data_IF_772595490672
#
_entry.id   IF_772595490672
#
_cell.length_a   1.000
_cell.length_b   1.000
_cell.length_c   1.000
_cell.angle_alpha   90.00
_cell.angle_beta   90.00
_cell.angle_gamma   90.00
#
_symmetry.space_group_name_H-M   'P 1'
#
loop_
_entity.id
_entity.type
_entity.pdbx_description
1 polymer ?
#
# COMPACT_ATOMS: atom_id res chain seq x y z
N UNK A 1 15.23 0.44 -25.12
CA UNK A 1 16.23 1.09 -24.39
C UNK A 1 16.47 -0.10 -23.15
N UNK A 2 17.08 -1.33 -23.29
CA UNK A 2 17.63 -2.25 -22.06
C UNK A 2 18.79 -1.69 -21.27
N UNK A 3 18.82 -1.38 -20.53
CA UNK A 3 20.22 -0.73 -19.42
C UNK A 3 20.86 -1.64 -19.36
N UNK A 4 21.29 -1.69 -20.12
CA UNK A 4 23.36 -3.26 -20.05
C UNK A 4 24.53 -2.46 -19.26
N UNK A 5 24.51 -2.06 -17.94
CA UNK A 5 25.72 -1.60 -17.72
C UNK A 5 25.47 -1.75 -16.00
N UNK A 6 26.36 -2.65 -15.31
CA UNK A 6 26.87 -2.72 -13.86
C UNK A 6 26.34 -1.52 -13.44
N UNK A 7 25.65 -1.18 -12.46
CA UNK A 7 25.09 0.01 -11.77
C UNK A 7 26.22 -0.53 -10.57
N UNK A 8 27.25 1.04 -10.26
CA UNK A 8 27.53 0.95 -8.99
C UNK A 8 27.38 1.44 -7.59
N UNK A 9 25.58 1.99 -7.98
CA UNK A 9 25.15 2.52 -6.65
C UNK A 9 23.72 2.70 -6.96
N UNK A 10 22.87 3.60 -6.66
CA UNK A 10 21.22 3.68 -6.37
C UNK A 10 20.54 3.61 -7.69
N UNK A 11 21.12 3.75 -8.67
CA UNK A 11 20.88 4.19 -10.13
C UNK A 11 20.44 2.45 -10.93
N UNK A 12 19.13 3.01 -11.64
CA UNK A 12 18.69 2.28 -12.71
C UNK A 12 17.01 2.43 -12.97
N UNK A 13 15.98 1.35 -13.27
CA UNK A 13 14.61 1.39 -13.11
C UNK A 13 14.57 1.35 -11.45
N UNK A 14 13.47 2.08 -10.95
CA UNK A 14 13.84 2.48 -9.62
C UNK A 14 11.89 2.36 -9.02
N UNK A 15 11.30 2.97 -9.93
CA UNK A 15 9.59 3.40 -10.06
C UNK A 15 8.64 2.34 -10.80
N UNK A 16 7.89 2.23 -10.27
CA UNK A 16 6.73 1.58 -11.70
C UNK A 16 5.30 2.10 -10.90
N UNK A 17 4.51 3.01 -11.51
CA UNK A 17 3.33 2.86 -11.43
C UNK A 17 2.46 2.76 -12.68
N UNK A 18 1.42 2.11 -12.43
CA UNK A 18 -0.13 2.03 -13.55
C UNK A 18 -0.51 2.86 -13.08
N UNK A 19 -1.28 3.98 -14.52
CA UNK A 19 -1.83 4.53 -14.71
C UNK A 19 -3.81 4.19 -13.84
N UNK A 20 -4.37 4.80 -13.12
CA UNK A 20 -5.58 3.95 -12.06
C UNK A 20 -6.61 3.60 -13.14
N UNK A 21 -6.31 4.35 -14.50
CA UNK A 21 -7.28 3.75 -15.13
C UNK A 21 -6.73 2.70 -16.21
N UNK A 22 -5.71 1.98 -16.34
CA UNK A 22 -4.87 1.27 -17.01
C UNK A 22 -5.57 -0.37 -17.61
N UNK A 23 -6.53 -0.84 -16.52
CA UNK A 23 -7.27 -1.67 -17.47
C UNK A 23 -7.83 -1.13 -18.43
N UNK A 24 -8.23 0.63 -19.02
CA UNK A 24 -8.97 0.80 -20.21
C UNK A 24 -8.18 1.36 -20.92
N UNK A 25 -7.29 1.73 -20.70
CA UNK A 25 -5.92 2.22 -21.54
C UNK A 25 -4.22 1.82 -21.54
N UNK A 26 -4.21 1.22 -20.67
CA UNK A 26 -2.72 0.86 -20.71
C UNK A 26 -1.85 1.62 -20.57
N UNK A 27 -2.24 2.64 -19.74
CA UNK A 27 -0.75 3.20 -19.26
C UNK A 27 -0.06 3.40 -18.21
N UNK A 28 1.25 2.63 -18.10
CA UNK A 28 1.90 2.86 -17.05
C UNK A 28 3.54 4.00 -17.30
N UNK A 29 4.05 4.18 -16.14
CA UNK A 29 5.05 5.27 -15.83
C UNK A 29 6.21 4.65 -15.34
N UNK A 30 6.97 4.79 -15.63
CA UNK A 30 8.99 4.51 -14.98
C UNK A 30 9.44 5.56 -14.65
N UNK A 31 10.11 5.66 -13.49
CA UNK A 31 11.05 6.16 -13.10
C UNK A 31 12.45 5.14 -12.94
N UNK A 32 13.32 6.14 -13.92
CA UNK A 32 14.50 5.65 -13.88
C UNK A 32 15.70 6.38 -14.28
N UNK A 33 17.09 6.28 -13.94
CA UNK A 33 18.26 6.73 -14.53
C UNK A 33 18.76 6.67 -15.70
N UNK A 34 18.81 7.44 -16.38
CA UNK A 34 19.18 7.55 -18.02
C UNK A 34 20.49 6.94 -17.93
N UNK A 35 20.75 6.28 -18.88
CA UNK A 35 22.34 5.96 -19.07
C UNK A 35 23.39 6.99 -19.75
N UNK A 36 22.87 7.44 -20.35
CA UNK A 36 23.98 8.87 -21.28
C UNK A 36 24.48 9.44 -19.84
N UNK A 37 23.76 9.99 -19.02
CA UNK A 37 24.49 11.23 -18.02
C UNK A 37 23.51 11.18 -16.80
N UNK A 38 23.06 9.89 -16.58
CA UNK A 38 22.46 9.33 -15.46
C UNK A 38 21.28 10.43 -14.39
N UNK A 39 20.55 11.30 -15.92
CA UNK A 39 19.54 11.77 -15.20
C UNK A 39 18.50 10.95 -14.68
N UNK A 40 17.68 11.84 -13.60
CA UNK A 40 16.40 11.04 -13.21
C UNK A 40 15.93 11.38 -14.82
N UNK A 41 14.80 10.02 -14.83
CA UNK A 41 13.66 10.21 -15.92
C UNK A 41 12.40 9.95 -14.97
N UNK A 42 11.21 10.54 -15.80
CA UNK A 42 9.91 9.98 -15.94
C UNK A 42 9.28 9.52 -17.48
N UNK A 43 9.32 8.53 -17.41
CA UNK A 43 8.75 8.29 -18.74
C UNK A 43 7.27 7.46 -19.06
N UNK A 44 6.43 7.58 -19.79
CA UNK A 44 5.54 6.80 -20.17
C UNK A 44 5.66 5.73 -21.07
N UNK A 45 4.50 4.74 -21.31
CA UNK A 45 4.78 3.91 -21.74
C UNK A 45 3.25 2.69 -21.89
N UNK A 46 3.13 2.42 -22.81
CA UNK A 46 1.23 2.01 -23.18
C UNK A 46 1.83 0.54 -23.77
N UNK A 47 1.42 -0.52 -22.83
CA UNK A 47 0.79 -1.69 -22.69
C UNK A 47 0.61 -2.36 -23.50
N UNK A 48 0.95 -3.36 -24.31
CA UNK A 48 -0.13 -4.24 -25.27
C UNK A 48 -1.12 -4.96 -25.21
N UNK A 49 -2.05 -4.48 -25.90
CA UNK A 49 -3.67 -5.34 -25.25
C UNK A 49 -3.65 -6.25 -25.68
N UNK A 50 -4.71 -7.21 -24.74
CA UNK A 50 -5.74 -7.01 -23.81
C UNK A 50 -4.79 -6.94 -22.85
N UNK A 51 -5.57 -5.24 -22.08
CA UNK A 51 -4.26 -5.05 -20.83
C UNK A 51 -4.18 -5.44 -19.74
N UNK A 52 -5.57 -6.53 -19.57
CA UNK A 52 -5.43 -7.42 -17.89
C UNK A 52 -5.04 -8.44 -18.28
N UNK A 53 -3.83 -9.13 -18.95
CA UNK A 53 -2.61 -10.16 -19.34
C UNK A 53 -1.70 -9.64 -19.75
N UNK A 54 -1.35 -8.33 -20.00
CA UNK A 54 -0.27 -7.78 -20.77
C UNK A 54 0.81 -7.85 -20.05
N UNK A 55 1.88 -8.71 -21.00
CA UNK A 55 3.07 -9.17 -20.48
C UNK A 55 4.26 -7.89 -21.20
N UNK A 56 3.98 -7.45 -22.40
CA UNK A 56 4.55 -6.48 -22.71
C UNK A 56 4.46 -5.48 -22.96
N UNK A 57 5.12 -4.22 -23.46
CA UNK A 57 4.38 -3.15 -23.84
C UNK A 57 5.42 -2.41 -25.46
N UNK A 58 4.34 -1.54 -26.09
CA UNK A 58 4.90 -1.11 -27.20
C UNK A 58 6.14 0.17 -26.83
N UNK A 59 7.83 -0.71 -27.56
CA UNK A 59 8.56 0.39 -26.97
C UNK A 59 8.30 2.26 -28.43
N UNK A 60 8.02 2.02 -28.95
CA UNK A 60 7.42 3.23 -29.97
C UNK A 60 6.42 3.83 -28.95
N UNK A 61 5.66 3.38 -28.11
CA UNK A 61 4.72 4.39 -27.27
C UNK A 61 5.42 5.50 -26.27
N UNK A 62 6.92 5.30 -26.17
CA UNK A 62 7.52 5.72 -25.80
C UNK A 62 7.40 6.91 -25.52
N UNK A 63 7.05 8.08 -24.17
CA UNK A 63 6.91 8.94 -23.97
C UNK A 63 7.37 9.80 -22.78
N UNK A 64 8.90 10.54 -22.97
CA UNK A 64 9.42 11.31 -22.09
C UNK A 64 8.79 12.56 -21.39
N UNK A 65 8.11 12.28 -19.98
CA UNK A 65 7.59 13.29 -19.32
C UNK A 65 8.65 14.23 -18.58
N UNK A 66 9.47 14.19 -17.86
CA UNK A 66 9.84 14.45 -17.06
C UNK A 66 11.17 14.19 -17.02
N UNK A 67 12.95 15.18 -16.93
CA UNK A 67 13.86 14.71 -17.15
C UNK A 67 14.92 16.04 -16.56
N UNK A 68 15.52 15.08 -15.56
CA UNK A 68 16.31 15.96 -14.50
C UNK A 68 17.57 15.47 -14.12
N UNK A 69 18.70 17.20 -14.24
CA UNK A 69 19.69 16.86 -14.21
C UNK A 69 20.39 16.28 -12.64
N UNK A 70 21.02 14.60 -12.80
CA UNK A 70 21.58 14.55 -11.74
C UNK A 70 22.59 14.42 -11.16
N UNK A 71 23.12 15.15 -10.39
CA UNK A 71 24.84 15.82 -9.95
C UNK A 71 25.36 14.56 -9.46
N UNK A 72 25.10 13.68 -8.59
CA UNK A 72 25.62 12.53 -8.00
C UNK A 72 25.22 11.25 -8.62
N UNK A 73 26.12 10.19 -8.30
CA UNK A 73 25.15 8.85 -8.48
C UNK A 73 24.04 8.50 -7.27
N UNK A 74 24.24 9.04 -6.37
CA UNK A 74 23.15 8.55 -5.29
C UNK A 74 22.10 9.70 -4.82
N UNK A 75 20.51 9.44 -4.09
CA UNK A 75 20.08 10.16 -3.84
C UNK A 75 19.18 10.29 -5.17
N UNK A 76 19.17 8.85 -6.14
CA UNK A 76 18.08 9.51 -7.02
C UNK A 76 16.22 9.32 -6.74
N UNK A 77 16.16 8.51 -5.28
CA UNK A 77 14.85 8.11 -4.97
C UNK A 77 14.59 7.36 -5.69
N UNK A 78 13.28 7.35 -6.48
CA UNK A 78 12.83 6.01 -7.57
C UNK A 78 11.43 5.92 -6.50
N UNK A 79 10.39 6.51 -5.95
CA UNK A 79 8.96 6.29 -5.60
C UNK A 79 8.45 6.95 -6.47
N UNK A 80 7.48 6.83 -7.06
CA UNK A 80 6.19 7.12 -7.73
C UNK A 80 5.15 6.11 -7.97
N UNK A 81 4.09 7.04 -7.43
CA UNK A 81 2.73 6.24 -7.03
C UNK A 81 1.46 7.60 -7.76
N UNK A 82 0.47 7.19 -8.55
CA UNK A 82 -0.84 7.81 -8.03
C UNK A 82 -1.75 8.53 -6.78
N UNK A 83 -1.69 9.65 -6.81
CA UNK A 83 -2.31 9.61 -5.19
C UNK A 83 -4.36 9.84 -5.20
N UNK A 84 -4.93 10.24 -4.48
CA UNK A 84 -6.25 9.91 -4.11
C UNK A 84 -6.95 11.01 -5.47
N UNK A 85 -6.27 11.90 -5.86
CA UNK A 85 -6.42 13.11 -6.45
C UNK A 85 -6.40 13.22 -8.26
N UNK A 86 -5.96 11.34 -8.81
CA UNK A 86 -5.54 10.69 -9.82
C UNK A 86 -4.27 11.37 -10.19
N UNK A 87 -3.33 12.47 -9.77
CA UNK A 87 -2.05 12.76 -10.36
C UNK A 87 -1.23 11.83 -10.28
N UNK A 88 -0.29 11.52 -10.84
CA UNK A 88 1.02 11.45 -10.72
C UNK A 88 2.36 11.85 -9.77
N UNK A 89 2.62 11.34 -8.55
CA UNK A 89 3.42 11.93 -7.45
C UNK A 89 5.21 11.01 -7.88
N UNK A 90 5.89 11.50 -7.60
CA UNK A 90 7.16 11.82 -8.07
C UNK A 90 8.52 12.11 -6.88
N UNK A 91 9.06 11.04 -6.20
CA UNK A 91 10.01 11.94 -5.43
C UNK A 91 11.21 11.76 -5.61
N UNK A 92 12.16 12.42 -5.43
CA UNK A 92 13.63 12.57 -6.17
C UNK A 92 14.18 13.17 -4.80
N UNK A 93 15.35 12.53 -4.62
CA UNK A 93 16.56 13.07 -3.88
C UNK A 93 17.06 14.14 -4.30
N UNK A 94 17.87 14.95 -3.12
CA UNK A 94 18.45 16.32 -3.06
C UNK A 94 19.80 16.48 -4.47
N UNK A 95 19.89 15.12 -5.23
CA UNK A 95 20.95 15.14 -5.67
C UNK A 95 22.51 14.34 -5.51
N UNK A 96 22.64 14.48 -3.89
CA UNK A 96 23.76 13.18 -3.68
C UNK A 96 24.47 14.31 -2.65
N UNK A 97 25.92 13.57 -2.61
CA UNK A 97 26.67 14.06 -1.46
C UNK A 97 26.46 14.40 0.12
N UNK A 98 27.32 14.56 0.98
CA UNK A 98 27.02 15.39 1.95
C UNK A 98 26.54 16.61 1.91
N UNK A 99 25.21 17.15 2.67
CA UNK A 99 25.21 18.34 3.44
C UNK A 99 24.63 19.03 2.20
N UNK A 100 24.13 18.15 1.14
CA UNK A 100 23.59 18.91 -0.04
C UNK A 100 24.21 19.99 -0.78
N UNK A 101 25.29 20.39 -0.51
CA UNK A 101 26.59 21.04 -1.14
C UNK A 101 27.38 20.63 -2.10
N UNK A 102 28.26 21.54 -2.76
CA UNK A 102 29.19 20.94 -3.44
C UNK A 102 28.74 21.32 -5.01
N UNK A 103 29.07 20.44 -6.25
CA UNK A 103 29.42 20.22 -7.49
C UNK A 103 27.46 19.45 -7.74
N UNK A 104 26.67 20.59 -8.18
CA UNK A 104 25.25 20.62 -8.51
C UNK A 104 24.45 21.14 -7.45
N UNK A 105 24.40 21.86 -6.37
CA UNK A 105 23.66 22.32 -5.79
C UNK A 105 24.28 23.32 -5.59
N UNK A 106 22.61 24.06 -5.20
CA UNK A 106 22.52 25.45 -5.01
C UNK A 106 23.12 26.05 -3.81
N UNK A 107 23.58 27.09 -3.38
CA UNK A 107 24.35 27.71 -2.48
C UNK A 107 23.69 29.10 -2.44
N UNK A 108 23.14 29.89 -1.35
CA UNK A 108 22.81 29.14 0.03
C UNK A 108 21.31 27.94 -0.06
N UNK A 109 21.84 26.95 0.76
CA UNK A 109 20.38 26.21 0.98
C UNK A 109 20.46 25.05 0.49
N UNK A 110 21.09 24.43 -0.51
CA UNK A 110 21.16 23.51 -0.99
C UNK A 110 20.18 22.73 -2.19
N UNK A 111 20.24 22.30 -2.20
CA UNK A 111 19.25 22.14 -3.19
C UNK A 111 17.89 21.63 -2.71
N UNK A 112 18.03 20.86 -2.17
CA UNK A 112 16.21 20.90 -1.28
C UNK A 112 15.59 21.59 -0.98
N UNK A 113 15.89 23.02 -0.23
CA UNK A 113 15.71 23.77 -0.24
C UNK A 113 15.31 24.94 -1.07
N UNK A 114 16.28 25.15 -2.17
CA UNK A 114 15.97 25.57 -3.46
C UNK A 114 14.95 25.32 -4.24
N UNK A 115 13.79 26.33 -4.69
CA UNK A 115 12.43 26.27 -5.00
C UNK A 115 12.76 25.83 -6.91
N UNK A 116 14.06 26.36 -7.23
CA UNK A 116 14.36 26.41 -8.88
C UNK A 116 14.70 25.20 -9.70
N UNK A 117 15.11 24.16 -7.96
CA UNK A 117 15.53 22.64 -8.86
C UNK A 117 14.53 21.70 -8.28
N UNK A 118 14.26 20.61 -8.94
CA UNK A 118 13.97 19.37 -8.65
C UNK A 118 14.01 18.30 -7.96
N UNK A 119 15.36 19.03 -7.51
CA UNK A 119 15.65 17.75 -6.33
C UNK A 119 15.86 17.89 -5.35
N UNK A 120 15.52 16.66 -4.31
CA UNK A 120 14.90 17.34 -2.82
C UNK A 120 13.54 17.56 -2.41
N UNK A 121 12.49 16.80 -3.50
CA UNK A 121 11.29 16.74 -3.56
C UNK A 121 10.42 15.63 -3.81
N UNK A 122 8.81 16.15 -3.30
CA UNK A 122 7.99 15.47 -4.04
C UNK A 122 7.34 15.79 -4.93
N UNK A 123 7.47 15.70 -6.24
CA UNK A 123 6.36 15.96 -7.48
C UNK A 123 5.32 15.51 -7.61
N UNK A 124 4.47 17.00 -7.90
CA UNK A 124 2.97 16.06 -8.64
C UNK A 124 2.86 16.36 -9.96
N UNK A 125 2.51 15.62 -11.27
CA UNK A 125 2.75 15.58 -12.44
C UNK A 125 0.74 15.69 -13.04
N UNK A 126 0.29 16.25 -13.60
CA UNK A 126 -1.07 16.31 -14.14
C UNK A 126 -0.74 15.54 -15.98
N UNK A 127 -0.86 13.86 -15.65
CA UNK A 127 -0.86 13.36 -17.20
C UNK A 127 -1.75 12.96 -17.73
N UNK A 128 -3.27 13.35 -17.23
CA UNK A 128 -4.96 13.12 -17.90
C UNK A 128 -4.98 14.73 -18.88
N UNK A 129 -4.78 15.26 -18.11
CA UNK A 129 -5.42 17.00 -19.12
C UNK A 129 -6.47 16.99 -18.32
N UNK A 130 -7.32 17.82 -19.21
CA UNK A 130 -8.43 18.38 -18.65
C UNK A 130 -9.85 17.45 -19.06
N UNK A 131 -9.56 16.46 -19.70
CA UNK A 131 -10.54 15.14 -19.76
C UNK A 131 -10.14 14.30 -19.31
N UNK A 132 -9.14 13.93 -17.95
CA UNK A 132 -8.72 13.06 -17.50
C UNK A 132 -8.62 11.28 -18.19
N UNK A 133 -7.89 12.05 -19.83
CA UNK A 133 -7.52 10.51 -20.34
C UNK A 133 -6.13 10.79 -20.75
N UNK A 134 -5.32 10.12 -20.45
CA UNK A 134 -3.71 10.30 -20.86
C UNK A 134 -3.52 10.02 -22.36
N UNK A 135 -2.71 10.35 -23.24
CA UNK A 135 -2.16 10.08 -24.26
C UNK A 135 -2.24 11.00 -25.26
N UNK A 136 -2.94 12.14 -24.78
CA UNK A 136 -3.69 12.82 -25.98
C UNK A 136 -3.37 14.56 -26.50
N UNK A 137 -3.79 15.55 -26.99
CA UNK A 137 -2.98 16.26 -26.88
C UNK A 137 -3.24 17.19 -25.76
N UNK A 138 -4.54 16.94 -24.99
CA UNK A 138 -4.44 18.50 -24.14
C UNK A 138 -3.70 18.25 -22.88
N UNK A 139 -3.32 17.23 -22.87
CA UNK A 139 -1.99 16.24 -21.72
C UNK A 139 -1.17 17.41 -21.31
N UNK A 140 -1.09 18.07 -22.57
CA UNK A 140 0.26 19.13 -22.08
C UNK A 140 0.01 20.27 -22.03
N UNK A 141 0.68 20.76 -20.55
CA UNK A 141 0.88 22.32 -21.04
C UNK A 141 1.62 23.27 -21.82
N UNK A 142 0.82 23.96 -22.89
CA UNK A 142 1.09 24.49 -24.04
C UNK A 142 1.94 25.46 -23.73
N UNK A 143 1.48 26.25 -22.43
CA UNK A 143 2.04 27.15 -22.23
C UNK A 143 3.99 27.32 -21.62
N UNK A 144 3.88 25.88 -20.95
CA UNK A 144 4.92 25.45 -20.09
C UNK A 144 6.00 24.97 -21.39
N UNK A 145 5.27 24.41 -22.35
CA UNK A 145 5.87 22.95 -22.73
C UNK A 145 6.49 21.83 -22.69
N UNK A 146 5.52 21.48 -21.70
CA UNK A 146 5.63 20.21 -20.82
C UNK A 146 4.84 19.33 -21.50
N UNK A 147 4.76 18.11 -21.74
CA UNK A 147 3.81 16.97 -22.21
C UNK A 147 2.75 16.89 -20.77
N UNK A 148 2.98 17.19 -19.34
CA UNK A 148 1.88 17.42 -18.57
C UNK A 148 1.86 18.97 -18.07
N UNK A 149 0.85 18.87 -17.14
CA UNK A 149 0.03 19.54 -16.37
C UNK A 149 0.51 20.27 -14.73
N UNK A 150 0.61 21.02 -14.29
CA UNK A 150 0.82 20.94 -12.75
C UNK A 150 -0.31 22.38 -12.45
N UNK A 151 -1.27 22.00 -12.80
CA UNK A 151 -2.54 23.23 -12.03
C UNK A 151 -2.69 22.01 -10.81
N UNK A 152 -3.01 23.49 -9.99
CA UNK A 152 -3.36 23.32 -7.98
C UNK A 152 -2.25 23.25 -7.73
N UNK A 153 -0.70 23.12 -8.54
CA UNK A 153 0.77 22.96 -7.53
C UNK A 153 1.24 24.21 -6.81
N UNK A 154 1.56 24.23 -5.76
CA UNK A 154 1.62 25.33 -4.90
C UNK A 154 3.26 26.06 -5.35
N UNK A 155 3.59 25.77 -6.20
CA UNK A 155 4.61 26.66 -6.87
C UNK A 155 4.53 26.58 -8.39
N UNK A 156 2.91 26.56 -8.73
CA UNK A 156 3.10 27.17 -10.59
C UNK A 156 2.56 28.34 -10.20
N UNK A 157 3.13 29.05 -11.07
CA UNK A 157 3.24 30.31 -11.78
C UNK A 157 3.52 31.51 -10.49
N UNK A 158 3.84 30.81 -10.00
CA UNK A 158 5.03 32.00 -8.45
C UNK A 158 6.54 31.61 -8.37
N UNK A 159 6.96 32.04 -7.92
CA UNK A 159 8.76 31.84 -7.65
C UNK A 159 8.96 30.12 -7.13
N UNK A 160 9.34 29.43 -7.96
CA UNK A 160 9.65 27.88 -7.94
C UNK A 160 9.43 27.39 -8.91
N UNK A 161 9.77 26.01 -9.24
CA UNK A 161 9.42 24.89 -10.43
C UNK A 161 7.87 24.08 -10.15
N UNK A 162 7.25 24.62 -10.97
CA UNK A 162 5.70 24.12 -11.27
C UNK A 162 5.42 22.67 -10.63
N UNK A 163 6.37 22.33 -11.33
CA UNK A 163 5.91 20.58 -10.26
C UNK A 163 6.44 20.46 -8.64
N UNK A 164 6.48 20.96 -8.17
CA UNK A 164 6.97 20.82 -6.86
C UNK A 164 5.96 20.52 -6.22
N UNK A 165 5.49 20.16 -5.36
CA UNK A 165 4.62 19.91 -4.19
C UNK A 165 4.96 19.37 -3.07
N UNK A 166 5.70 19.31 -2.43
CA UNK A 166 6.50 18.95 -0.70
C UNK A 166 8.20 19.22 -1.25
N UNK A 167 8.94 19.35 -0.39
CA UNK A 167 10.34 19.87 -0.53
C UNK A 167 10.88 19.94 1.06
N UNK A 168 12.36 20.04 0.93
CA UNK A 168 13.22 19.99 2.01
C UNK A 168 13.50 18.45 2.72
N UNK A 169 13.27 17.41 1.48
CA UNK A 169 13.73 16.13 1.67
C UNK A 169 15.29 15.32 1.19
N UNK A 170 15.85 14.69 1.83
CA UNK A 170 17.18 14.16 1.43
C UNK A 170 17.24 13.16 0.44
N UNK A 171 16.20 11.69 0.56
CA UNK A 171 16.46 10.99 -0.60
C UNK A 171 15.19 10.08 -0.10
N UNK A 172 13.99 10.51 -0.40
CA UNK A 172 12.43 9.75 -0.15
C UNK A 172 12.56 8.62 -0.91
N UNK A 173 13.20 7.65 -0.25
CA UNK A 173 12.77 6.18 -0.61
C UNK A 173 11.82 5.26 -1.04
N UNK A 174 11.24 5.06 -0.12
CA UNK A 174 9.93 4.35 0.13
C UNK A 174 9.07 5.18 0.48
N UNK A 175 7.80 5.73 -0.29
CA UNK A 175 6.22 6.55 0.36
C UNK A 175 5.52 5.98 0.13
N UNK A 176 4.12 5.85 0.47
CA UNK A 176 2.69 5.48 0.20
C UNK A 176 1.51 6.46 0.73
N UNK A 177 0.57 6.16 -0.36
CA UNK A 177 -0.86 7.02 -0.10
C UNK A 177 -1.42 5.82 0.34
N UNK A 178 -1.75 6.97 1.77
CA UNK A 178 -2.94 5.87 2.32
C UNK A 178 -4.30 5.94 1.80
N UNK A 179 -4.40 4.65 1.20
CA UNK A 179 -5.74 3.92 -0.05
C UNK A 179 -7.00 4.73 0.97
N UNK A 180 -7.31 4.70 2.17
CA UNK A 180 -7.98 5.16 3.23
C UNK A 180 -8.07 7.18 2.96
N UNK A 181 -6.90 7.35 3.68
CA UNK A 181 -7.19 8.59 4.35
C UNK A 181 -6.70 9.58 3.21
N UNK A 182 -5.91 9.26 2.05
CA UNK A 182 -5.09 9.75 1.04
C UNK A 182 -4.18 10.73 1.53
N UNK A 183 -3.69 10.45 2.81
CA UNK A 183 -2.33 11.15 3.18
C UNK A 183 -1.29 10.47 2.74
N UNK A 184 -0.19 11.22 2.65
CA UNK A 184 1.38 10.68 1.69
C UNK A 184 2.47 10.58 3.05
N UNK A 185 2.62 9.22 3.48
CA UNK A 185 3.71 8.58 4.12
C UNK A 185 5.21 9.06 3.56
N UNK A 186 6.10 9.01 3.75
CA UNK A 186 7.39 9.33 3.20
C UNK A 186 8.10 9.34 4.09
N UNK A 187 9.06 7.93 3.73
CA UNK A 187 9.92 7.58 4.39
C UNK A 187 11.56 8.41 3.53
N UNK A 188 12.16 9.49 4.98
CA UNK A 188 13.71 9.93 4.08
C UNK A 188 14.71 9.44 4.86
N UNK A 189 15.52 8.95 3.97
CA UNK A 189 17.04 8.66 4.48
C UNK A 189 18.01 9.75 4.73
N UNK A 190 17.80 9.90 6.19
CA UNK A 190 19.14 10.55 6.34
C UNK A 190 20.78 10.40 6.74
N UNK A 191 21.72 11.39 6.94
CA UNK A 191 22.67 11.56 6.79
C UNK A 191 23.63 10.82 7.68
N UNK A 192 23.79 11.20 8.53
CA UNK A 192 24.87 10.58 9.31
C UNK A 192 24.38 10.19 11.18
N UNK A 193 23.18 10.66 11.14
CA UNK A 193 22.48 10.57 12.83
C UNK A 193 21.29 10.37 12.72
N UNK A 194 20.17 10.86 12.14
CA UNK A 194 19.06 10.30 11.64
C UNK A 194 18.41 9.78 10.54
N UNK A 195 17.27 8.64 10.75
CA UNK A 195 16.21 8.30 10.30
C UNK A 195 14.50 8.73 10.17
N UNK A 196 13.87 9.02 9.09
CA UNK A 196 12.59 9.73 9.78
C UNK A 196 11.44 9.24 8.57
N UNK A 197 10.59 9.34 9.05
CA UNK A 197 9.07 9.02 8.92
C UNK A 197 8.26 10.13 8.76
N UNK A 198 7.60 10.77 7.42
CA UNK A 198 6.84 11.78 7.70
C UNK A 198 5.68 11.56 7.13
N UNK A 199 4.57 12.59 7.97
CA UNK A 199 3.41 12.28 7.16
C UNK A 199 2.76 13.51 6.78
N UNK A 200 2.39 13.74 5.38
CA UNK A 200 1.50 14.78 4.96
C UNK A 200 -0.34 14.88 4.64
N UNK A 201 -0.55 15.11 6.12
CA UNK A 201 -1.86 14.85 6.44
C UNK A 201 -2.67 15.83 5.53
N UNK A 202 -3.87 14.98 4.87
CA UNK A 202 -4.78 15.45 4.00
C UNK A 202 -3.94 15.68 2.78
N UNK A 203 -2.80 15.71 2.22
CA UNK A 203 -2.03 15.84 1.16
C UNK A 203 -2.15 17.27 0.54
N UNK A 204 -1.63 17.78 1.67
CA UNK A 204 -1.23 19.45 1.57
C UNK A 204 -0.23 19.86 0.59
N UNK A 205 -0.23 20.36 -0.20
CA UNK A 205 0.98 21.26 -1.20
C UNK A 205 1.49 22.37 -0.66
N UNK A 206 3.11 22.17 -0.71
CA UNK A 206 3.58 23.31 -0.21
C UNK A 206 5.07 23.24 1.05
N UNK A 207 4.49 21.83 1.58
CA UNK A 207 5.25 21.65 2.79
C UNK A 207 6.43 21.17 2.99
N UNK A 208 7.67 21.68 3.81
CA UNK A 208 8.85 21.88 3.54
C UNK A 208 8.84 20.74 5.26
N UNK A 209 10.07 20.10 5.04
CA UNK A 209 11.01 18.70 5.55
C UNK A 209 11.82 19.14 6.25
N UNK A 210 12.45 20.34 5.91
CA UNK A 210 13.67 20.66 6.62
C UNK A 210 15.14 20.57 6.46
N UNK A 211 14.51 19.44 5.49
CA UNK A 211 16.36 19.23 5.35
C UNK A 211 16.91 20.34 3.94
N UNK A 212 18.07 20.72 3.85
CA UNK A 212 19.48 20.48 4.84
C UNK A 212 19.56 20.91 6.00
N UNK A 213 18.71 22.16 6.98
CA UNK A 213 18.43 22.97 8.18
C UNK A 213 18.41 21.92 9.06
N UNK A 214 17.52 20.95 9.29
CA UNK A 214 17.24 19.68 10.26
C UNK A 214 17.75 17.82 9.20
N UNK A 215 17.79 17.18 9.96
CA UNK A 215 18.19 15.91 10.15
C UNK A 215 17.37 15.21 10.67
N UNK A 216 16.16 14.77 11.19
CA UNK A 216 15.13 14.54 11.73
C UNK A 216 14.46 15.98 12.48
N UNK A 217 14.99 15.89 14.02
CA UNK A 217 14.75 17.49 14.93
C UNK A 217 15.98 17.81 15.10
N UNK A 218 17.23 17.26 14.94
CA UNK A 218 18.34 17.79 14.80
C UNK A 218 19.01 18.66 13.97
N UNK A 219 19.31 19.56 14.76
CA UNK A 219 20.06 21.37 13.83
C UNK A 219 21.37 20.75 12.87
N UNK A 220 21.63 20.52 11.49
CA UNK A 220 22.97 20.49 11.20
C UNK A 220 23.83 21.75 11.46
N UNK A 221 22.99 22.74 11.33
CA UNK A 221 23.60 24.11 11.40
C UNK A 221 24.13 25.12 10.18
N UNK A 222 23.39 24.03 9.15
CA UNK A 222 23.41 24.84 7.74
C UNK A 222 22.23 25.69 7.51
N UNK A 223 22.63 26.52 6.42
CA UNK A 223 21.59 27.56 5.99
C UNK A 223 20.46 26.61 5.10
N UNK A 224 19.37 27.63 4.51
CA UNK A 224 18.68 27.21 3.73
C UNK A 224 16.77 27.73 4.45
N UNK A 225 16.92 27.57 5.63
CA UNK A 225 16.04 27.45 6.36
C UNK A 225 16.12 27.54 7.93
N UNK A 226 15.26 28.17 8.85
CA UNK A 226 15.82 28.12 10.11
C UNK A 226 14.80 26.70 10.67
N UNK A 227 16.53 26.26 11.28
CA UNK A 227 15.67 25.12 12.07
C UNK A 227 14.50 24.75 13.13
N UNK A 228 14.38 23.87 12.85
CA UNK A 228 13.14 23.74 13.79
C UNK A 228 12.35 24.73 13.62
N UNK A 229 12.16 25.87 12.41
CA UNK A 229 11.09 26.53 12.57
C UNK A 229 9.55 26.10 12.16
N UNK A 230 8.98 27.14 12.68
CA UNK A 230 7.46 26.78 12.56
C UNK A 230 6.90 26.70 11.41
N UNK A 231 7.33 27.00 10.41
CA UNK A 231 6.60 26.29 8.72
C UNK A 231 7.71 25.02 8.17
N UNK A 232 8.71 24.20 9.38
CA UNK A 232 8.94 22.79 8.54
C UNK A 232 8.19 22.40 9.60
N UNK A 233 8.11 21.00 8.62
CA UNK A 233 7.13 19.73 8.86
C UNK A 233 8.26 18.99 9.73
N UNK A 234 7.89 18.51 11.07
CA UNK A 234 8.64 17.83 12.08
C UNK A 234 8.49 16.07 11.33
N UNK A 235 9.09 15.12 11.48
CA UNK A 235 8.77 13.64 11.44
C UNK A 235 8.15 13.22 12.61
N UNK A 236 6.90 12.62 12.63
CA UNK A 236 6.25 12.20 13.21
C UNK A 236 7.09 10.75 13.48
N UNK A 237 8.33 10.29 13.11
CA UNK A 237 9.14 9.24 13.82
C UNK A 237 10.28 9.14 13.40
N UNK A 238 11.40 9.37 14.74
CA UNK A 238 13.06 9.72 14.04
C UNK A 238 13.26 8.94 14.99
N UNK A 239 14.70 8.02 13.94
CA UNK A 239 15.51 7.42 15.31
C UNK A 239 16.80 7.30 14.55
N UNK A 240 17.92 6.79 15.85
CA UNK A 240 19.27 7.56 15.21
C UNK A 240 20.15 5.89 14.61
N UNK A 241 21.34 6.54 14.40
CA UNK A 241 22.12 5.54 13.56
C UNK A 241 23.03 4.66 14.58
N UNK A 242 23.58 5.79 15.87
CA UNK A 242 24.28 5.26 17.02
C UNK A 242 24.07 5.51 18.11
N UNK A 243 22.42 6.28 18.56
CA UNK A 243 21.99 6.35 19.51
C UNK A 243 20.53 6.61 19.71
N UNK A 244 20.13 6.29 21.02
CA UNK A 244 18.67 6.59 20.98
C UNK A 244 18.23 7.65 21.16
N UNK A 245 17.14 8.32 20.23
CA UNK A 245 16.44 9.10 19.45
C UNK A 245 14.80 9.25 19.10
N UNK A 246 14.46 10.51 19.49
CA UNK A 246 12.64 10.52 19.30
C UNK A 246 12.41 9.81 20.24
N UNK A 247 11.21 9.15 20.08
CA UNK A 247 10.45 8.78 20.87
C UNK A 247 10.45 7.08 21.05
N UNK A 248 11.49 6.72 20.29
CA UNK A 248 11.95 4.84 20.04
C UNK A 248 13.21 4.75 20.49
N UNK A 249 13.34 3.63 20.85
CA UNK A 249 14.78 2.57 20.95
C UNK A 249 15.12 2.22 19.73
N UNK A 250 14.47 2.07 18.25
CA UNK A 250 15.25 1.94 17.18
C UNK A 250 16.49 2.63 16.91
N UNK A 251 17.31 1.60 16.12
CA UNK A 251 18.44 2.19 15.73
C UNK A 251 18.55 1.70 14.06
N UNK A 252 19.27 2.29 13.28
CA UNK A 252 19.11 2.07 11.92
C UNK A 252 20.00 2.89 10.95
N UNK A 253 20.27 2.71 9.73
CA UNK A 253 21.10 3.39 8.90
C UNK A 253 20.61 4.32 7.58
N UNK A 254 19.29 3.69 7.18
CA UNK A 254 19.02 3.71 5.88
C UNK A 254 17.47 3.49 5.91
N UNK A 255 16.69 3.79 6.50
CA UNK A 255 14.90 3.97 6.49
C UNK A 255 14.28 3.83 5.00
N UNK A 256 14.38 2.03 5.04
CA UNK A 256 13.65 2.03 3.36
C UNK A 256 12.38 2.47 3.35
N UNK A 257 11.88 2.27 4.54
CA UNK A 257 10.03 3.12 4.44
C UNK A 257 9.22 1.98 4.01
N UNK A 258 7.58 1.96 3.71
CA UNK A 258 7.36 0.73 3.54
C UNK A 258 5.76 1.37 3.60
N UNK A 259 4.86 0.96 3.66
CA UNK A 259 3.14 1.00 3.49
C UNK A 259 1.98 1.22 4.18
N UNK A 260 1.33 1.74 4.54
CA UNK A 260 0.03 1.62 5.44
C UNK A 260 -1.03 0.21 4.53
N UNK A 261 -0.93 -0.67 5.71
CA UNK A 261 -1.50 -1.85 5.55
C UNK A 261 -3.16 -1.73 5.28
N UNK A 262 -3.94 -1.90 4.10
CA UNK A 262 -5.02 -1.39 3.76
C UNK A 262 -5.94 -3.13 3.57
N UNK A 263 -5.31 -4.34 3.45
CA UNK A 263 -5.86 -5.48 2.83
C UNK A 263 -7.28 -5.53 3.74
N UNK A 264 -7.58 -7.09 2.96
CA UNK A 264 -8.87 -7.53 3.49
C UNK A 264 -8.92 -8.69 4.41
N UNK A 265 -7.30 -9.84 4.17
CA UNK A 265 -7.32 -10.66 5.01
C UNK A 265 -7.14 -10.67 6.15
N UNK A 266 -6.39 -9.75 6.80
CA UNK A 266 -6.00 -9.42 8.20
C UNK A 266 -6.49 -7.67 8.64
N UNK A 267 -8.16 -7.74 8.70
CA UNK A 267 -8.55 -6.48 8.71
C UNK A 267 -8.17 -5.30 10.58
N UNK A 268 -7.82 -6.42 11.18
CA UNK A 268 -7.13 -5.99 12.50
C UNK A 268 -5.83 -5.00 12.52
N UNK A 269 -5.36 -5.52 11.37
CA UNK A 269 -3.75 -4.31 10.73
C UNK A 269 -4.07 -3.61 10.00
N UNK A 270 -5.40 -2.97 9.62
CA UNK A 270 -5.63 -1.72 8.71
C UNK A 270 -5.18 -0.64 9.42
N UNK A 271 -4.68 0.13 8.70
CA UNK A 271 -4.56 1.72 9.20
C UNK A 271 -2.96 1.47 9.33
N UNK A 272 -2.53 0.59 9.92
CA UNK A 272 -1.21 -0.03 10.73
C UNK A 272 -0.07 0.08 9.71
N UNK A 273 0.72 1.64 9.60
CA UNK A 273 1.97 1.77 8.40
C UNK A 273 3.40 0.79 8.89
N UNK A 274 3.32 -0.20 8.02
CA UNK A 274 4.77 -1.41 8.07
C UNK A 274 6.03 -0.41 7.66
N UNK A 275 7.51 -0.62 7.81
CA UNK A 275 8.27 0.20 7.07
C UNK A 275 9.37 -0.92 7.78
N UNK A 276 10.83 -0.74 7.12
CA UNK A 276 11.95 -1.80 7.53
C UNK A 276 13.04 -0.39 7.77
N UNK A 277 14.29 -0.89 7.74
CA UNK A 277 15.94 0.08 7.66
C UNK A 277 16.36 -1.26 7.16
N UNK A 278 16.88 -1.06 6.09
CA UNK A 278 18.08 -1.72 5.11
C UNK A 278 18.71 -1.81 5.47
N UNK A 279 19.92 -1.12 6.30
CA UNK A 279 20.75 -2.12 7.09
C UNK A 279 20.68 -2.97 8.12
N UNK A 280 19.14 -2.51 8.76
CA UNK A 280 19.41 -3.68 9.46
C UNK A 280 18.70 -5.25 8.73
N UNK A 281 18.91 -5.11 7.89
CA UNK A 281 18.69 -6.77 6.88
C UNK A 281 17.41 -7.28 6.74
N UNK A 282 17.32 -7.76 7.80
CA UNK A 282 15.69 -8.05 8.30
C UNK A 282 14.51 -7.50 9.14
N UNK A 283 15.17 -6.40 9.69
CA UNK A 283 14.05 -5.83 10.84
C UNK A 283 12.97 -5.62 10.19
N UNK A 284 11.17 -6.00 10.93
CA UNK A 284 10.63 -5.14 10.11
C UNK A 284 9.54 -4.23 11.38
N UNK A 285 9.37 -3.11 11.80
CA UNK A 285 8.40 -2.45 12.00
C UNK A 285 7.33 -1.88 11.74
N UNK A 286 6.24 -1.87 12.67
CA UNK A 286 4.64 -1.26 12.57
C UNK A 286 4.26 -0.06 13.53
N UNK A 287 3.86 0.86 13.30
CA UNK A 287 3.39 1.62 13.86
C UNK A 287 1.94 2.35 13.74
N UNK A 288 1.23 3.05 14.66
CA UNK A 288 -0.37 3.57 14.24
C UNK A 288 -0.17 4.99 14.24
N UNK A 289 -0.83 5.83 13.97
CA UNK A 289 -0.64 6.99 13.84
C UNK A 289 -2.00 7.73 13.42
N UNK A 290 -2.58 8.29 14.61
CA UNK A 290 -3.60 9.20 14.33
C UNK A 290 -4.09 10.42 15.03
N UNK A 291 -4.34 11.41 14.71
CA UNK A 291 -4.67 12.54 15.13
C UNK A 291 -3.60 13.09 15.65
N UNK A 292 -2.30 13.03 15.36
CA UNK A 292 -1.44 13.45 15.15
C UNK A 292 -0.11 13.20 16.02
N UNK A 293 -0.60 11.62 16.53
CA UNK A 293 0.26 10.83 17.55
C UNK A 293 0.42 9.85 16.75
N UNK A 294 1.81 9.01 17.28
CA UNK A 294 2.20 7.64 16.98
C UNK A 294 1.89 6.73 17.94
N UNK A 295 1.74 5.67 17.86
CA UNK A 295 1.15 4.31 19.04
C UNK A 295 1.47 3.03 18.39
N UNK A 296 1.59 2.35 18.77
CA UNK A 296 1.95 0.99 18.87
C UNK A 296 3.10 0.50 18.23
N UNK A 297 4.05 1.17 18.44
CA UNK A 297 5.04 1.16 17.44
C UNK A 297 5.91 -0.64 18.09
N UNK A 298 5.86 -1.11 17.13
CA UNK A 298 6.11 -2.66 17.49
C UNK A 298 7.57 -3.31 16.40
N UNK A 299 8.31 -3.96 16.93
CA UNK A 299 8.86 -5.07 16.19
C UNK A 299 8.27 -6.13 15.50
N UNK A 300 8.01 -6.35 14.07
CA UNK A 300 7.74 -7.59 14.12
C UNK A 300 8.04 -7.89 13.47
N UNK A 301 9.93 -8.34 13.39
CA UNK A 301 10.99 -9.18 12.58
C UNK A 301 10.09 -10.90 13.12
N UNK A 302 9.94 -10.99 14.07
CA UNK A 302 10.03 -12.78 14.44
C UNK A 302 8.66 -13.05 14.00
N UNK A 303 7.44 -12.31 14.67
CA UNK A 303 6.06 -12.69 13.98
C UNK A 303 6.21 -12.68 12.08
N UNK A 304 6.98 -11.83 11.33
CA UNK A 304 6.96 -11.99 9.95
C UNK A 304 7.85 -12.88 9.10
N UNK A 305 8.81 -13.68 10.41
CA UNK A 305 9.54 -14.32 9.90
C UNK A 305 9.58 -15.56 9.39
N UNK A 306 10.04 -15.69 7.93
CA UNK A 306 9.43 -16.46 6.93
C UNK A 306 9.74 -18.15 7.31
N UNK A 307 8.83 -18.70 7.13
CA UNK A 307 8.84 -20.27 7.67
C UNK A 307 9.70 -20.99 7.35
N UNK A 308 10.34 -22.01 7.63
CA UNK A 308 11.15 -22.52 6.97
C UNK A 308 13.13 -22.39 7.11
N UNK A 309 13.58 -22.60 6.06
CA UNK A 309 15.21 -22.24 5.49
C UNK A 309 14.52 -20.88 5.34
N UNK A 310 13.76 -20.04 4.45
CA UNK A 310 13.83 -18.94 3.96
C UNK A 310 14.25 -17.93 5.23
N UNK A 311 15.24 -16.70 5.03
CA UNK A 311 15.30 -15.56 6.16
C UNK A 311 15.38 -14.70 5.06
N UNK A 312 15.05 -12.97 5.31
CA UNK A 312 14.89 -12.17 4.59
C UNK A 312 16.50 -11.85 4.92
N UNK A 313 16.50 -10.69 3.38
CA UNK A 313 18.25 -10.41 3.56
C UNK A 313 17.93 -9.48 2.75
N UNK A 314 18.63 -8.34 3.16
CA UNK A 314 18.54 -6.94 2.54
C UNK A 314 16.78 -6.25 1.98
N UNK A 315 16.04 -6.16 2.83
CA UNK A 315 14.43 -5.95 2.35
C UNK A 315 14.83 -4.56 2.13
N UNK A 316 14.49 -4.28 0.91
CA UNK A 316 14.79 -3.10 0.13
C UNK A 316 13.11 -2.42 -0.56
N UNK A 317 11.96 -3.22 -0.45
CA UNK A 317 10.72 -2.51 -0.43
C UNK A 317 10.01 -3.18 -0.15
N UNK A 318 8.45 -2.45 -0.14
CA UNK A 318 7.35 -3.30 0.20
C UNK A 318 6.21 -3.15 -1.02
N UNK A 319 5.42 -3.94 -1.39
CA UNK A 319 4.69 -3.47 -2.45
C UNK A 319 2.88 -4.08 -2.23
N UNK A 320 1.85 -3.72 -2.29
CA UNK A 320 0.30 -4.06 -2.07
C UNK A 320 -0.10 -4.54 -3.36
N UNK A 321 -1.16 -5.44 -3.61
CA UNK A 321 -2.18 -6.15 -4.30
C UNK A 321 -2.60 -5.59 -4.82
N UNK A 322 -3.89 -6.10 -5.96
CA UNK A 322 -5.24 -4.92 -5.76
C UNK A 322 -6.31 -4.84 -4.84
N UNK A 323 -6.35 -6.10 -4.02
CA UNK A 323 -6.90 -6.64 -2.55
C UNK A 323 -6.22 -5.33 -1.22
N UNK A 324 -5.30 -4.50 -1.44
CA UNK A 324 -4.47 -4.22 -0.51
C UNK A 324 -3.61 -5.08 0.36
N UNK A 325 -3.24 -6.17 0.03
CA UNK A 325 -2.46 -7.27 0.63
C UNK A 325 -1.09 -6.65 0.52
N UNK A 326 -0.37 -7.06 1.40
CA UNK A 326 0.70 -6.75 1.55
C UNK A 326 1.92 -7.53 1.36
N UNK A 327 3.38 -6.87 0.27
CA UNK A 327 4.21 -7.79 0.23
C UNK A 327 5.56 -6.98 0.35
N UNK A 328 6.48 -7.88 0.96
CA UNK A 328 7.54 -7.68 1.33
C UNK A 328 8.85 -8.34 0.09
N UNK A 329 9.62 -6.80 -0.44
CA UNK A 329 10.84 -7.66 -1.61
C UNK A 329 11.92 -7.04 -0.58
N UNK A 330 12.98 -8.03 -0.79
CA UNK A 330 14.65 -8.31 -0.52
C UNK A 330 15.40 -8.66 -1.83
N UNK A 331 16.39 -8.13 -1.37
CA UNK A 331 17.61 -8.31 -2.50
C UNK A 331 18.91 -8.62 -1.75
N UNK A 332 18.94 -10.15 -1.32
CA UNK A 332 19.92 -10.75 -0.61
C UNK A 332 21.76 -10.43 -1.86
N UNK A 333 22.76 -10.18 -0.89
CA UNK A 333 23.76 -9.99 -2.12
C UNK A 333 24.12 -10.91 -2.53
N UNK A 334 23.77 -12.39 -2.16
CA UNK A 334 24.27 -13.76 -2.46
C UNK A 334 23.47 -14.80 -3.28
N UNK A 335 22.25 -13.85 -3.48
CA UNK A 335 21.07 -14.93 -4.26
C UNK A 335 20.05 -14.27 -4.84
N UNK A 336 19.20 -14.49 -5.64
CA UNK A 336 17.95 -13.72 -6.47
C UNK A 336 17.20 -12.97 -5.45
N UNK A 337 17.00 -12.01 -5.79
CA UNK A 337 15.65 -11.17 -4.84
C UNK A 337 14.82 -12.05 -5.04
N UNK A 338 13.75 -11.80 -3.95
CA UNK A 338 12.55 -12.42 -3.39
C UNK A 338 11.61 -11.40 -2.89
N UNK A 339 10.22 -12.17 -3.17
CA UNK A 339 8.79 -11.08 -2.89
C UNK A 339 7.97 -12.19 -2.42
N UNK A 340 7.78 -11.83 -1.00
CA UNK A 340 6.81 -12.18 0.14
C UNK A 340 5.62 -11.63 0.26
N UNK A 341 4.64 -12.90 -0.20
CA UNK A 341 3.00 -12.11 0.08
C UNK A 341 3.37 -12.47 1.97
N UNK A 342 2.58 -11.75 2.26
CA UNK A 342 2.28 -11.70 4.12
C UNK A 342 0.72 -11.85 4.16
N UNK A 343 0.80 -13.15 4.85
CA UNK A 343 -0.08 -14.21 5.02
C UNK A 343 -0.74 -14.57 6.94
N UNK A 344 -1.81 -14.33 7.35
CA UNK A 344 -2.22 -14.68 8.60
C UNK A 344 -2.11 -16.09 8.63
N UNK A 345 -1.69 -16.18 10.35
CA UNK A 345 -1.15 -17.76 10.55
C UNK A 345 -2.36 -19.04 10.28
N UNK A 346 -2.56 -19.92 9.34
CA UNK A 346 -3.11 -20.54 8.85
C UNK A 346 -3.86 -20.53 7.83
N UNK A 347 -2.96 -19.23 6.77
CA UNK A 347 -3.47 -19.35 5.44
C UNK A 347 -4.64 -18.19 4.67
N UNK A 348 -4.59 -18.15 3.53
CA UNK A 348 -5.81 -17.71 2.89
C UNK A 348 -6.85 -18.82 2.80
N UNK A 349 -8.07 -18.39 2.99
CA UNK A 349 -9.33 -19.21 2.96
C UNK A 349 -9.93 -18.52 1.56
N UNK A 350 -9.77 -19.54 1.02
CA UNK A 350 -10.70 -18.97 -0.74
C UNK A 350 -11.85 -20.09 -1.03
N UNK A 351 -13.01 -20.36 -0.37
CA UNK A 351 -13.68 -21.39 0.06
C UNK A 351 -14.32 -21.83 -1.49
N UNK A 352 -14.92 -20.53 -2.48
CA UNK A 352 -15.11 -20.51 -3.95
C UNK A 352 -14.48 -20.65 -5.24
N UNK A 353 -13.09 -20.94 -4.51
CA UNK A 353 -12.02 -20.98 -5.79
C UNK A 353 -11.43 -19.88 -6.58
N UNK A 354 -11.96 -18.68 -6.26
CA UNK A 354 -12.39 -17.83 -7.13
C UNK A 354 -10.68 -16.63 -7.10
N UNK A 355 -9.64 -17.30 -6.19
CA UNK A 355 -8.55 -16.49 -6.03
C UNK A 355 -8.50 -15.25 -5.50
N UNK A 356 -9.09 -15.37 -4.86
CA UNK A 356 -10.00 -14.49 -4.13
C UNK A 356 -10.29 -14.49 -2.39
N UNK A 357 -9.44 -14.40 -1.41
CA UNK A 357 -9.95 -14.62 -0.34
C UNK A 357 -11.57 -14.31 0.39
N UNK A 358 -11.63 -15.66 1.08
CA UNK A 358 -13.36 -15.32 1.53
C UNK A 358 -13.36 -13.79 2.45
N UNK A 359 -12.59 -13.55 3.16
CA UNK A 359 -12.62 -12.31 3.82
C UNK A 359 -12.62 -10.64 3.17
N UNK A 360 -12.26 -11.15 1.67
CA UNK A 360 -11.90 -9.78 0.21
C UNK A 360 -13.45 -10.17 -0.10
N UNK A 361 -13.86 -11.15 -0.37
CA UNK A 361 -15.21 -10.79 -0.78
C UNK A 361 -16.41 -10.63 -0.14
N UNK A 362 -16.28 -11.26 1.63
CA UNK A 362 -17.08 -10.26 2.47
C UNK A 362 -16.82 -8.71 2.51
N UNK A 363 -15.65 -8.65 2.36
CA UNK A 363 -15.26 -7.04 2.57
C UNK A 363 -15.48 -6.13 1.23
N UNK A 364 -15.92 -6.66 0.77
CA UNK A 364 -16.76 -6.27 -0.95
C UNK A 364 -17.94 -6.96 -1.38
N UNK A 365 -18.51 -7.26 -0.32
CA UNK A 365 -19.93 -7.73 -0.59
C UNK A 365 -20.22 -8.89 -1.78
N UNK A 366 -19.16 -9.26 -2.88
CA UNK A 366 -19.26 -9.71 -4.16
C UNK A 366 -20.07 -11.48 -3.06
N UNK A 367 -20.20 -11.53 -1.97
CA UNK A 367 -20.19 -13.10 -0.98
C UNK A 367 -21.01 -12.25 0.45
N UNK A 368 -22.14 -13.22 0.29
CA UNK A 368 -23.26 -12.92 2.03
C UNK A 368 -22.05 -13.29 2.94
N UNK A 369 -22.71 -13.01 3.86
CA UNK A 369 -22.70 -13.21 5.36
C UNK A 369 -23.78 -13.23 5.99
N UNK A 370 -24.36 -13.98 6.14
CA UNK A 370 -25.73 -13.47 6.45
C UNK A 370 -25.78 -13.86 8.36
N UNK A 371 -25.11 -14.84 8.75
CA UNK A 371 -25.14 -15.23 10.18
C UNK A 371 -23.92 -13.90 10.61
N UNK A 372 -23.65 -13.75 10.09
CA UNK A 372 -22.08 -12.76 10.83
C UNK A 372 -20.81 -13.74 10.95
N UNK A 373 -20.63 -14.82 11.05
CA UNK A 373 -19.91 -15.51 11.13
C UNK A 373 -18.11 -15.57 10.64
N UNK A 374 -18.36 -14.85 9.30
CA UNK A 374 -17.06 -14.18 8.98
C UNK A 374 -16.39 -15.25 7.97
N UNK A 375 -17.80 -16.30 7.38
CA UNK A 375 -17.17 -16.95 6.49
C UNK A 375 -18.43 -16.37 5.31
N UNK A 376 -18.03 -16.67 4.40
CA UNK A 376 -19.33 -16.62 3.41
C UNK A 376 -20.03 -17.33 3.44
N UNK A 377 -21.55 -17.34 2.85
CA UNK A 377 -22.81 -18.15 3.43
C UNK A 377 -22.85 -19.57 1.80
N UNK A 378 -21.99 -19.44 0.93
CA UNK A 378 -21.88 -20.31 -0.07
C UNK A 378 -20.77 -21.67 0.46
N UNK A 379 -19.99 -20.97 1.50
CA UNK A 379 -19.11 -21.57 2.09
C UNK A 379 -19.02 -22.43 3.58
N UNK A 380 -20.45 -21.78 3.93
CA UNK A 380 -21.36 -22.47 5.12
C UNK A 380 -21.70 -23.42 4.77
N UNK A 381 -21.43 -25.14 5.95
CA UNK A 381 -22.16 -26.11 5.39
C UNK A 381 -23.48 -26.00 5.11
N UNK A 382 -24.00 -26.71 4.18
CA UNK A 382 -25.65 -26.32 4.22
C UNK A 382 -26.16 -26.27 5.68
N UNK A 383 -26.98 -25.24 5.63
CA UNK A 383 -27.39 -25.17 7.30
C UNK A 383 -28.14 -26.56 7.81
N UNK A 384 -27.60 -27.35 8.78
CA UNK A 384 -27.79 -28.19 9.53
C UNK A 384 -29.57 -28.04 10.14
N UNK A 385 -30.41 -28.60 9.18
CA UNK A 385 -31.81 -28.67 9.41
C UNK A 385 -32.33 -29.30 10.78
N UNK A 386 -31.20 -29.73 11.86
CA UNK A 386 -31.44 -30.58 12.81
C UNK A 386 -31.20 -29.43 13.79
N UNK A 387 -30.41 -28.02 13.81
CA UNK A 387 -30.21 -26.79 14.94
C UNK A 387 -31.09 -26.06 14.43
N UNK A 388 -32.15 -25.54 15.19
CA UNK A 388 -33.05 -25.15 14.98
C UNK A 388 -33.33 -24.61 16.59
N UNK A 389 -33.17 -24.70 17.41
CA UNK A 389 -32.99 -23.65 19.05
C UNK A 389 -31.99 -23.65 19.67
N UNK A 390 -31.51 -22.70 20.63
CA UNK A 390 -30.30 -22.42 21.48
C UNK A 390 -31.17 -22.28 22.46
N UNK A 391 -31.93 -23.63 23.00
CA UNK A 391 -32.79 -23.62 24.46
C UNK A 391 -33.57 -22.52 24.89
N UNK A 392 -33.98 -21.42 23.94
CA UNK A 392 -34.98 -20.26 24.12
C UNK A 392 -36.11 -20.70 23.97
N UNK A 393 -36.39 -21.64 23.14
CA UNK A 393 -37.48 -22.19 22.26
C UNK A 393 -37.92 -21.28 21.48
N UNK A 394 -37.58 -20.42 20.84
CA UNK A 394 -38.04 -18.95 20.44
C UNK A 394 -37.34 -19.66 18.39
N UNK A 395 -36.65 -20.79 18.27
CA UNK A 395 -36.11 -21.02 16.95
C UNK A 395 -35.26 -20.59 16.64
N UNK A 396 -34.05 -19.63 17.13
CA UNK A 396 -32.70 -19.36 16.77
C UNK A 396 -31.45 -20.94 17.27
N UNK A 397 -31.44 -21.10 15.96
CA UNK A 397 -29.69 -22.04 15.92
C UNK A 397 -28.83 -21.57 16.84
N UNK A 398 -28.56 -22.53 17.59
CA UNK A 398 -27.12 -22.15 18.44
C UNK A 398 -25.25 -22.71 17.73
N UNK A 399 -25.90 -23.55 16.52
CA UNK A 399 -24.56 -24.55 16.06
C UNK A 399 -24.34 -25.48 17.32
N UNK A 400 -25.34 -26.20 17.76
CA UNK A 400 -25.38 -27.26 18.53
C UNK A 400 -26.29 -28.25 17.97
N UNK A 401 -26.52 -29.82 18.10
CA UNK A 401 -27.70 -30.44 17.98
C UNK A 401 -27.88 -30.97 18.98
N UNK A 402 -28.40 -30.57 20.17
CA UNK A 402 -29.47 -31.15 21.35
C UNK A 402 -30.41 -31.09 21.32
N UNK A 403 -30.71 -31.85 22.86
CA UNK A 403 -32.52 -31.79 23.04
C UNK A 403 -33.20 -31.00 22.28
N UNK A 404 -32.88 -29.76 22.87
CA UNK A 404 -33.58 -28.64 22.97
C UNK A 404 -34.50 -28.26 21.08
N UNK A 405 -33.35 -28.35 20.26
CA UNK A 405 -34.00 -28.50 18.91
C UNK A 405 -34.71 -29.65 18.78
N UNK A 406 -34.54 -30.88 18.68
CA UNK A 406 -35.60 -31.63 19.16
C UNK A 406 -37.12 -31.67 20.10
N UNK A 407 -37.12 -31.22 20.61
CA UNK A 407 -38.25 -30.53 21.32
C UNK A 407 -39.36 -29.44 20.54
N UNK A 408 -38.01 -28.39 20.32
CA UNK A 408 -38.79 -27.06 19.40
C UNK A 408 -39.31 -27.53 17.82
N UNK A 409 -38.52 -28.52 17.47
CA UNK A 409 -38.99 -29.28 16.03
C UNK A 409 -40.08 -29.66 16.56
N UNK A 410 -40.31 -30.58 17.21
CA UNK A 410 -41.25 -31.28 17.33
C UNK A 410 -42.66 -30.79 17.33
N UNK A 411 -42.31 -29.37 18.46
CA UNK A 411 -43.74 -28.72 18.34
C UNK A 411 -43.69 -28.36 17.40
N UNK A 412 -43.22 -27.17 16.46
CA UNK A 412 -43.43 -26.72 15.46
C UNK A 412 -43.96 -28.03 14.38
N UNK A 413 -43.57 -28.83 14.18
CA UNK A 413 -44.13 -29.95 13.46
C UNK A 413 -45.60 -30.51 13.70
N UNK A 414 -45.54 -30.64 15.42
CA UNK A 414 -47.40 -30.80 15.73
C UNK A 414 -48.59 -29.52 15.29
N UNK A 415 -47.19 -28.17 15.30
CA UNK A 415 -48.07 -27.04 14.62
C UNK A 415 -48.48 -26.95 13.05
N UNK A 416 -47.81 -28.31 12.39
CA UNK A 416 -47.83 -27.95 10.86
C UNK A 416 -47.27 -26.27 10.42
N UNK A 417 -46.38 -25.88 11.48
CA UNK A 417 -45.33 -24.68 11.14
C UNK A 417 -44.90 -24.90 10.21
N UNK A 418 -45.19 -23.83 8.70
CA UNK A 418 -44.15 -24.25 7.57
C UNK A 418 -42.95 -24.08 7.76
N UNK A 419 -42.10 -23.84 8.98
CA UNK A 419 -40.58 -23.93 9.06
C UNK A 419 -40.27 -25.61 9.24
N UNK A 420 -41.57 -26.73 9.83
CA UNK A 420 -41.25 -27.75 10.24
C UNK A 420 -41.23 -28.81 8.05
N UNK A 421 -41.79 -28.03 7.07
CA UNK A 421 -41.44 -28.37 5.94
C UNK A 421 -39.63 -28.50 5.40
N UNK A 422 -39.15 -29.42 5.29
CA UNK A 422 -37.91 -29.76 5.62
C UNK A 422 -37.62 -30.72 4.34
N UNK A 423 -38.44 -31.60 3.58
CA UNK A 423 -38.20 -32.46 2.53
C UNK A 423 -39.65 -33.46 1.84
N UNK A 424 -39.54 -33.32 0.77
CA UNK A 424 -40.39 -33.74 0.10
C UNK A 424 -40.86 -35.44 -0.34
N UNK A 425 -39.65 -35.86 0.38
CA UNK A 425 -39.55 -37.27 0.14
C UNK A 425 -38.84 -37.89 -0.56
N UNK A 426 -37.89 -37.29 -0.82
CA UNK A 426 -36.59 -37.35 -1.69
C UNK A 426 -35.39 -37.92 -0.49
N UNK A 427 -35.61 -37.05 0.10
CA UNK A 427 -34.59 -37.17 1.61
C UNK A 427 -33.42 -36.58 1.24
N UNK A 428 -33.88 -35.22 0.40
CA UNK A 428 -32.43 -34.50 0.00
C UNK A 428 -32.73 -33.03 0.65
N UNK A 429 -33.37 -33.00 1.68
CA UNK A 429 -33.69 -31.44 2.20
C UNK A 429 -34.59 -30.89 1.59
N UNK A 430 -35.46 -31.28 0.58
CA UNK A 430 -36.20 -30.42 -0.51
C UNK A 430 -37.33 -30.50 -0.02
N UNK A 431 -38.12 -28.76 0.77
CA UNK A 431 -39.60 -28.78 0.96
C UNK A 431 -40.30 -28.29 -0.17
N UNK A 432 -41.08 -28.89 -0.22
CA UNK A 432 -42.65 -29.50 -0.83
C UNK A 432 -44.09 -28.28 -0.32
N UNK A 433 -43.58 -27.62 0.49
CA UNK A 433 -45.16 -26.88 0.92
C UNK A 433 -45.75 -27.60 2.42
N UNK A 434 -45.60 -28.88 2.38
CA UNK A 434 -46.64 -29.39 3.57
C UNK A 434 -45.30 -30.23 4.72
N UNK A 435 -45.99 -30.05 5.49
CA UNK A 435 -45.47 -30.57 6.82
C UNK A 435 -45.91 -31.93 7.19
N UNK A 436 -45.42 -32.81 6.84
CA UNK A 436 -45.59 -34.66 6.72
C UNK A 436 -44.34 -35.47 7.37
N UNK A 437 -44.90 -36.94 6.95
CA UNK A 437 -44.09 -37.76 8.09
C UNK A 437 -42.77 -37.85 7.73
N UNK A 438 -42.63 -37.26 6.03
CA UNK A 438 -41.25 -37.55 5.79
C UNK A 438 -40.32 -36.22 6.20
N UNK A 439 -40.75 -35.32 6.36
CA UNK A 439 -40.07 -34.40 7.10
C UNK A 439 -39.27 -34.61 8.49
N UNK A 440 -40.73 -35.03 9.21
CA UNK A 440 -39.65 -35.74 10.46
C UNK A 440 -38.94 -36.57 10.72
N UNK A 441 -39.18 -38.07 9.65
CA UNK A 441 -38.30 -38.70 9.08
C UNK A 441 -36.67 -38.18 8.79
N UNK A 442 -36.88 -37.20 7.78
CA UNK A 442 -35.66 -36.49 7.23
C UNK A 442 -34.99 -36.14 8.50
N UNK A 443 -35.73 -34.68 9.62
CA UNK A 443 -34.97 -34.12 10.42
C UNK A 443 -34.57 -35.17 11.16
N UNK A 444 -35.14 -36.23 12.07
CA UNK A 444 -34.45 -37.05 12.90
C UNK A 444 -33.48 -37.75 12.41
N UNK A 445 -32.87 -38.41 11.19
CA UNK A 445 -31.94 -38.70 10.66
C UNK A 445 -30.92 -37.54 10.74
N UNK A 446 -30.98 -36.51 10.71
CA UNK A 446 -29.98 -35.61 10.26
C UNK A 446 -29.73 -34.77 11.82
N UNK A 447 -30.58 -35.05 13.12
CA UNK A 447 -30.90 -35.24 14.30
C UNK A 447 -29.93 -35.84 15.31
N UNK A 448 -30.06 -37.33 14.79
CA UNK A 448 -28.90 -38.44 15.25
C UNK A 448 -27.76 -38.41 14.47
N UNK A 449 -27.35 -37.67 13.65
CA UNK A 449 -25.94 -37.34 12.71
C UNK A 449 -25.55 -36.53 13.51
N UNK A 450 -26.03 -35.37 14.65
CA UNK A 450 -25.45 -34.49 14.74
C UNK A 450 -25.20 -33.28 13.71
N UNK A 451 -25.77 -33.59 12.88
CA UNK A 451 -25.79 -33.21 11.12
C UNK A 451 -25.04 -33.96 10.02
#
# INVERSE_FOLDING_TARGET
STVAGAYITEQGVLGLAFHPDYLNNGYFYIHQTRASDAAVQVVRYRANAPYATATTADPASRTELLTIAHPQTNHNGGWMEFGPDGRLYVAVGDGGNANDQGTGHIEPGGNAQNLTTLLGKVLRLDVDGPDNVPGNADDADLDAGTPYRTDGNPFNGVNGRREIWAYGLRNPWRNNFDAQTGDLWIADVGQDNREEVNVNVGNVGGRNYGWRCTEGTRCTGLTGCTCNGPTLQAPILEYGHSAVVGPTTLLGCSITGGIVYRGCVMPQLRGTYFFTDYCSSTSIYSLRYSGGTVSALTDRSAELDPPGSLVFSGISSFGTDADGEMYIVDQPTSTNGRVFKIVPVGGITDCNANQRADGCDLARGTSVDANGNGVPDECDPPACVADVDDGSGTGMPDGGVTIDDLLYYLTIFEAGVIAADVDDGSGTGTPDGGVTIDDLLYYLVRFEAGC
#
